data_IF_959795192545
#
_entry.id   IF_959795192545
#
_cell.length_a   1.000
_cell.length_b   1.000
_cell.length_c   1.000
_cell.angle_alpha   90.00
_cell.angle_beta   90.00
_cell.angle_gamma   90.00
#
_symmetry.space_group_name_H-M   'P 1'
#
loop_
_entity.id
_entity.type
_entity.pdbx_description
1 polymer ?
#
# COMPACT_ATOMS: atom_id res chain seq x y z
N UNK A 1 -29.58 -37.74 -44.88
CA UNK A 1 -28.57 -37.64 -43.86
C UNK A 1 -27.39 -36.75 -43.88
N UNK A 2 -27.47 -35.16 -43.33
CA UNK A 2 -26.16 -34.49 -43.38
C UNK A 2 -26.76 -33.97 -42.07
N UNK A 3 -25.39 -33.93 -41.15
CA UNK A 3 -25.64 -33.24 -39.71
C UNK A 3 -25.02 -31.90 -40.06
N UNK A 4 -26.23 -31.03 -40.14
CA UNK A 4 -25.23 -29.67 -39.57
C UNK A 4 -25.31 -29.80 -38.49
N UNK A 5 -23.84 -29.68 -37.69
CA UNK A 5 -23.22 -29.47 -36.87
C UNK A 5 -23.33 -27.56 -36.37
N UNK A 6 -24.82 -27.85 -35.19
CA UNK A 6 -25.09 -26.78 -34.47
C UNK A 6 -23.97 -26.38 -33.61
N UNK A 7 -22.76 -25.50 -34.20
CA UNK A 7 -21.96 -24.72 -33.13
C UNK A 7 -22.64 -24.00 -32.24
N UNK A 8 -23.35 -24.20 -30.99
CA UNK A 8 -23.29 -23.50 -30.31
C UNK A 8 -22.35 -22.84 -29.46
N UNK A 9 -21.91 -21.23 -30.15
CA UNK A 9 -21.42 -20.46 -29.66
C UNK A 9 -21.79 -20.20 -28.32
N UNK A 10 -21.27 -20.98 -27.39
CA UNK A 10 -21.33 -20.13 -25.79
C UNK A 10 -20.51 -18.90 -25.69
N UNK A 11 -21.09 -17.83 -26.14
CA UNK A 11 -20.56 -16.53 -26.24
C UNK A 11 -20.83 -16.11 -24.24
N UNK A 12 -19.41 -16.88 -23.71
CA UNK A 12 -19.02 -16.65 -22.56
C UNK A 12 -19.20 -14.91 -22.76
N UNK A 13 -19.92 -14.50 -22.02
CA UNK A 13 -20.67 -13.20 -21.24
C UNK A 13 -19.24 -12.95 -20.57
N UNK A 14 -18.51 -12.39 -20.91
CA UNK A 14 -17.02 -11.74 -20.43
C UNK A 14 -17.40 -10.65 -20.19
N UNK A 15 -18.23 -10.31 -18.84
CA UNK A 15 -18.47 -9.17 -18.12
C UNK A 15 -17.06 -8.58 -17.51
N UNK A 16 -16.58 -8.12 -18.44
CA UNK A 16 -15.28 -7.33 -18.17
C UNK A 16 -15.67 -6.57 -17.12
N UNK A 17 -15.47 -7.34 -15.79
CA UNK A 17 -15.20 -6.38 -14.19
C UNK A 17 -14.22 -5.32 -14.56
N UNK A 18 -14.70 -4.28 -15.30
CA UNK A 18 -14.49 -3.04 -14.79
C UNK A 18 -13.98 -2.88 -13.52
N UNK A 19 -12.67 -2.52 -13.83
CA UNK A 19 -12.15 -2.52 -12.22
C UNK A 19 -12.05 -1.02 -11.90
N UNK A 20 -13.21 -0.77 -11.33
CA UNK A 20 -13.45 1.26 -10.79
C UNK A 20 -11.53 0.73 -9.57
N UNK A 21 -11.59 1.89 -9.49
CA UNK A 21 -10.33 2.07 -8.87
C UNK A 21 -10.75 2.56 -7.88
N UNK A 22 -9.61 2.62 -6.05
CA UNK A 22 -10.46 3.10 -4.85
C UNK A 22 -10.42 4.79 -5.24
N UNK A 23 -11.02 5.38 -4.51
CA UNK A 23 -11.33 6.97 -4.71
C UNK A 23 -10.23 7.40 -4.13
N UNK A 24 -9.05 6.85 -3.39
CA UNK A 24 -7.96 7.41 -3.45
C UNK A 24 -7.15 6.79 -4.37
N UNK A 25 -7.17 6.35 -5.17
CA UNK A 25 -6.53 6.14 -6.32
C UNK A 25 -6.82 6.71 -7.52
N UNK A 26 -8.55 7.38 -7.74
CA UNK A 26 -8.67 7.83 -8.86
C UNK A 26 -8.19 9.23 -9.25
N UNK A 27 -7.33 9.90 -10.00
CA UNK A 27 -7.19 10.92 -10.49
C UNK A 27 -8.36 12.14 -10.89
N UNK A 28 -9.37 11.30 -11.75
CA UNK A 28 -10.31 11.61 -12.77
C UNK A 28 -11.48 11.00 -13.43
N UNK A 29 -12.38 11.32 -14.19
CA UNK A 29 -13.50 10.51 -14.79
C UNK A 29 -13.79 11.49 -16.45
N UNK A 30 -13.80 10.48 -17.31
CA UNK A 30 -13.76 10.69 -18.64
C UNK A 30 -15.20 10.30 -18.88
N UNK A 31 -15.88 10.79 -19.30
CA UNK A 31 -17.48 10.27 -20.10
C UNK A 31 -17.26 8.73 -21.13
N UNK A 32 -16.27 8.97 -21.38
CA UNK A 32 -15.81 7.80 -22.76
C UNK A 32 -14.47 8.01 -22.96
N UNK A 33 -13.81 6.47 -23.64
CA UNK A 33 -12.26 6.79 -23.94
C UNK A 33 -12.13 7.48 -24.88
N UNK A 34 -12.69 8.23 -25.52
CA UNK A 34 -12.04 9.07 -26.61
C UNK A 34 -13.35 10.25 -26.70
N UNK A 35 -13.20 11.46 -27.42
CA UNK A 35 -14.12 12.23 -27.88
C UNK A 35 -14.72 12.83 -26.34
N UNK A 36 -13.99 12.72 -24.93
CA UNK A 36 -14.81 12.84 -23.83
C UNK A 36 -15.19 14.21 -23.25
N UNK A 37 -15.88 13.97 -22.56
CA UNK A 37 -15.60 15.04 -20.96
C UNK A 37 -15.13 14.75 -19.92
N UNK A 38 -14.70 15.50 -19.19
CA UNK A 38 -13.68 15.26 -17.63
C UNK A 38 -14.57 15.54 -16.84
N UNK A 39 -15.02 14.74 -15.55
CA UNK A 39 -14.99 15.22 -14.38
C UNK A 39 -14.07 15.20 -13.57
N UNK A 40 -14.28 15.86 -12.02
CA UNK A 40 -13.18 15.75 -11.53
C UNK A 40 -13.77 14.67 -10.44
N UNK A 41 -12.95 13.83 -9.79
CA UNK A 41 -12.61 12.10 -9.17
C UNK A 41 -13.94 12.27 -8.29
N UNK A 42 -14.44 12.97 -7.65
CA UNK A 42 -15.88 13.11 -6.96
C UNK A 42 -17.19 13.50 -7.52
N UNK A 43 -17.07 13.90 -8.85
CA UNK A 43 -18.04 14.12 -10.14
C UNK A 43 -19.41 13.35 -9.81
N UNK A 44 -20.18 14.42 -10.04
CA UNK A 44 -22.21 13.53 -9.85
C UNK A 44 -22.31 13.26 -11.06
N UNK A 45 -21.94 13.04 -12.57
CA UNK A 45 -22.21 12.23 -13.30
C UNK A 45 -21.92 10.91 -13.39
N UNK A 46 -21.30 10.68 -12.57
CA UNK A 46 -20.52 9.09 -12.33
C UNK A 46 -19.96 8.60 -14.07
N UNK A 47 -19.24 9.11 -14.62
CA UNK A 47 -18.78 8.54 -15.65
C UNK A 47 -17.89 7.50 -15.22
N UNK A 48 -18.18 6.55 -16.35
CA UNK A 48 -17.83 5.38 -16.60
C UNK A 48 -16.07 5.08 -16.90
N UNK A 49 -15.83 5.77 -17.62
CA UNK A 49 -13.88 5.79 -17.57
C UNK A 49 -13.32 6.03 -16.42
N UNK A 50 -12.88 5.79 -15.53
CA UNK A 50 -12.10 6.16 -14.24
C UNK A 50 -10.20 6.53 -15.40
N UNK A 51 -9.41 7.35 -14.52
CA UNK A 51 -8.49 7.39 -14.56
C UNK A 51 -7.54 7.35 -13.44
N UNK A 52 -6.74 5.93 -13.12
CA UNK A 52 -6.04 5.42 -11.97
C UNK A 52 -5.11 5.28 -12.11
N UNK A 53 -4.62 5.51 -10.92
CA UNK A 53 -3.40 6.30 -10.12
C UNK A 53 -2.48 4.97 -10.40
N UNK A 54 -2.68 3.63 -9.65
CA UNK A 54 -2.36 2.21 -9.55
C UNK A 54 -2.44 1.75 -10.96
N UNK A 55 -2.97 1.96 -11.61
CA UNK A 55 -2.94 1.36 -13.08
C UNK A 55 -1.95 1.63 -14.08
N UNK A 56 -2.07 3.30 -13.62
CA UNK A 56 -0.73 3.80 -14.36
C UNK A 56 0.61 4.04 -14.26
N UNK A 57 0.73 3.92 -12.78
CA UNK A 57 1.99 3.60 -12.04
C UNK A 57 2.35 2.45 -11.50
N UNK A 58 1.83 1.26 -11.62
CA UNK A 58 1.54 0.30 -11.01
C UNK A 58 1.61 0.13 -9.41
N UNK A 59 1.51 1.30 -8.35
CA UNK A 59 1.54 1.36 -7.32
C UNK A 59 0.56 2.44 -6.87
N UNK A 60 0.16 1.24 -5.48
CA UNK A 60 -1.18 1.97 -4.75
C UNK A 60 -0.58 3.31 -4.46
N UNK A 61 -1.29 4.63 -4.63
CA UNK A 61 -0.69 6.26 -3.55
C UNK A 61 -1.16 6.02 -2.07
N UNK A 62 -0.37 6.26 -1.60
CA UNK A 62 -1.22 5.47 0.03
C UNK A 62 -1.05 7.42 0.81
N UNK A 63 -0.59 8.12 0.33
CA UNK A 63 -0.55 9.56 0.61
C UNK A 63 -2.19 10.17 0.99
N UNK A 64 -2.09 10.89 2.44
CA UNK A 64 -3.85 11.48 2.49
C UNK A 64 -4.26 12.61 2.10
N UNK A 65 -5.08 12.37 1.37
CA UNK A 65 -5.88 12.90 0.20
C UNK A 65 -5.39 14.00 -0.50
N UNK A 66 -5.39 12.56 -1.98
CA UNK A 66 -4.57 12.80 -2.89
C UNK A 66 -5.26 14.06 -3.97
N UNK A 67 -5.71 14.61 -3.77
CA UNK A 67 -6.85 15.57 -4.51
C UNK A 67 -6.10 16.68 -4.29
N UNK A 68 -5.62 17.15 -3.29
CA UNK A 68 -5.55 18.43 -2.48
C UNK A 68 -4.19 19.21 -3.74
N UNK A 69 -5.00 20.43 -4.15
CA UNK A 69 -4.23 21.11 -4.92
C UNK A 69 -3.17 21.85 -4.71
N UNK A 70 -1.90 21.54 -4.87
CA UNK A 70 -0.44 22.88 -4.81
C UNK A 70 -0.41 23.09 -5.82
N UNK A 71 1.05 23.89 -5.92
CA UNK A 71 1.35 24.74 -6.73
C UNK A 71 1.76 23.76 -8.14
N UNK A 72 2.19 22.11 -7.78
CA UNK A 72 2.66 21.65 -8.60
C UNK A 72 2.25 20.06 -9.20
N UNK A 73 1.51 20.13 -8.65
CA UNK A 73 0.39 18.70 -8.40
C UNK A 73 -0.97 18.69 -9.38
N UNK A 74 -0.60 19.86 -10.13
CA UNK A 74 -1.83 20.31 -11.19
C UNK A 74 -1.92 19.16 -12.71
N UNK A 75 -2.81 18.11 -12.53
CA UNK A 75 -2.43 16.88 -14.12
C UNK A 75 -3.20 17.53 -14.91
N UNK A 76 -4.29 18.56 -14.84
CA UNK A 76 -5.36 19.09 -16.19
C UNK A 76 -6.14 20.38 -15.79
N UNK A 77 -6.50 21.41 -15.69
CA UNK A 77 -8.05 22.14 -16.34
C UNK A 77 -8.91 21.45 -16.76
N UNK A 78 -9.92 21.81 -15.99
CA UNK A 78 -11.40 22.11 -16.98
C UNK A 78 -12.05 22.76 -16.90
N UNK A 79 -13.05 23.29 -17.48
CA UNK A 79 -14.28 24.40 -17.90
C UNK A 79 -15.13 24.19 -16.71
N UNK A 80 -15.31 23.17 -15.93
CA UNK A 80 -16.27 22.84 -15.15
C UNK A 80 -15.98 21.19 -14.20
N UNK A 81 -16.69 21.19 -12.92
CA UNK A 81 -16.44 20.36 -11.91
C UNK A 81 -17.23 18.31 -12.58
N UNK A 82 -17.91 18.86 -13.71
CA UNK A 82 -18.24 17.72 -14.39
C UNK A 82 -18.71 18.31 -15.99
N UNK A 83 -18.75 17.39 -17.21
CA UNK A 83 -19.19 18.23 -18.45
C UNK A 83 -18.29 18.85 -18.86
N UNK A 84 -17.02 18.85 -18.81
CA UNK A 84 -15.65 20.19 -18.76
C UNK A 84 -14.99 19.68 -19.78
N UNK A 85 -14.80 20.92 -20.52
CA UNK A 85 -13.52 20.87 -21.77
C UNK A 85 -12.56 20.92 -21.08
N UNK A 86 -11.00 20.06 -21.59
CA UNK A 86 -9.88 20.04 -20.98
C UNK A 86 -8.88 21.06 -21.54
N UNK A 87 -7.83 21.73 -20.31
CA UNK A 87 -6.60 22.08 -21.03
C UNK A 87 -5.45 21.60 -20.68
N UNK A 88 -4.47 21.94 -21.02
CA UNK A 88 -3.04 21.77 -20.61
C UNK A 88 -2.89 22.58 -18.97
N UNK A 89 -2.55 21.61 -18.17
CA UNK A 89 -1.97 22.15 -16.71
C UNK A 89 -1.62 23.76 -16.69
N UNK A 90 -0.44 23.79 -17.56
CA UNK A 90 0.32 25.48 -17.76
C UNK A 90 -0.35 26.50 -18.41
N UNK A 91 -2.03 26.34 -19.11
CA UNK A 91 -2.72 27.17 -20.19
C UNK A 91 -3.22 28.27 -19.24
N UNK A 92 -3.77 28.01 -17.86
CA UNK A 92 -4.62 29.06 -17.75
C UNK A 92 -5.71 29.53 -17.67
N UNK A 93 -6.91 29.03 -18.50
CA UNK A 93 -7.99 29.75 -18.97
C UNK A 93 -9.20 28.89 -17.72
N UNK A 94 -9.04 27.95 -17.43
CA UNK A 94 -10.06 27.27 -16.60
C UNK A 94 -9.91 27.20 -15.09
N UNK A 95 -10.46 27.37 -14.50
CA UNK A 95 -10.57 27.30 -13.28
C UNK A 95 -10.54 25.95 -12.25
N UNK A 96 -11.13 25.51 -12.94
CA UNK A 96 -11.50 24.19 -11.92
C UNK A 96 -9.76 23.11 -12.16
N UNK A 97 -9.24 22.88 -11.05
CA UNK A 97 -7.76 22.43 -11.37
C UNK A 97 -8.18 20.73 -11.01
N UNK A 98 -7.66 20.24 -11.70
CA UNK A 98 -8.02 18.62 -11.55
C UNK A 98 -6.06 17.86 -10.57
N UNK A 99 -6.26 17.56 -9.67
CA UNK A 99 -4.56 18.10 -9.16
C UNK A 99 -4.77 16.56 -8.47
N UNK A 100 -3.44 15.81 -8.38
CA UNK A 100 -3.40 14.32 -7.91
C UNK A 100 -1.70 14.38 -6.85
N UNK A 101 -2.12 14.24 -5.76
CA UNK A 101 -0.89 13.46 -5.38
C UNK A 101 0.66 14.60 -5.19
N UNK A 102 1.56 13.78 -5.68
CA UNK A 102 2.62 14.35 -6.02
C UNK A 102 3.02 14.45 -7.74
N UNK A 103 1.84 14.24 -8.79
CA UNK A 103 2.68 14.07 -9.92
C UNK A 103 3.20 15.48 -10.19
N UNK A 104 3.92 15.33 -11.30
CA UNK A 104 3.94 16.81 -12.15
C UNK A 104 3.91 16.70 -13.49
N UNK A 105 2.94 17.07 -13.51
CA UNK A 105 2.49 17.18 -15.37
C UNK A 105 3.39 18.24 -16.01
N UNK A 106 3.25 17.83 -17.41
CA UNK A 106 3.23 18.80 -18.46
C UNK A 106 2.54 18.35 -19.74
N UNK A 107 1.96 19.37 -20.49
CA UNK A 107 1.33 18.57 -22.16
C UNK A 107 2.21 18.96 -22.98
N UNK A 108 2.73 17.74 -23.60
CA UNK A 108 3.63 17.50 -24.72
C UNK A 108 2.86 16.79 -25.76
N UNK A 109 3.84 16.28 -26.88
CA UNK A 109 3.31 16.22 -28.15
C UNK A 109 3.77 14.24 -27.66
N UNK A 110 4.79 13.92 -27.49
CA UNK A 110 5.54 13.18 -26.54
C UNK A 110 6.18 12.73 -25.13
N UNK A 111 5.81 11.64 -24.79
CA UNK A 111 5.84 11.83 -23.14
C UNK A 111 7.84 11.39 -22.66
N UNK A 112 8.42 11.97 -21.95
CA UNK A 112 9.61 11.30 -21.86
C UNK A 112 10.08 10.20 -20.84
N UNK A 113 11.11 9.53 -21.25
CA UNK A 113 11.42 7.91 -20.17
C UNK A 113 10.73 7.73 -19.17
N UNK A 114 10.91 8.64 -18.84
CA UNK A 114 10.27 8.90 -16.82
C UNK A 114 8.89 9.20 -16.89
N UNK A 115 8.20 9.75 -17.48
CA UNK A 115 6.65 10.19 -17.52
C UNK A 115 6.00 9.05 -18.00
N UNK A 116 4.94 9.11 -17.52
CA UNK A 116 3.83 8.59 -18.37
C UNK A 116 2.60 8.99 -18.31
N UNK A 117 1.83 8.40 -19.92
CA UNK A 117 0.62 9.54 -20.55
C UNK A 117 -0.29 8.95 -19.65
N UNK A 118 -1.67 9.93 -18.88
CA UNK A 118 -2.23 10.08 -17.75
C UNK A 118 -3.57 9.81 -18.71
N UNK A 119 -3.41 11.30 -19.85
CA UNK A 119 -4.89 11.39 -21.02
C UNK A 119 -4.06 11.94 -22.13
N UNK A 120 -5.01 12.52 -22.91
CA UNK A 120 -4.48 12.84 -23.68
C UNK A 120 -5.80 13.84 -24.58
N UNK A 121 -5.51 14.99 -24.92
CA UNK A 121 -6.41 16.15 -25.42
C UNK A 121 -6.36 16.59 -26.74
N UNK A 122 -7.56 16.89 -27.43
CA UNK A 122 -7.52 17.06 -28.78
C UNK A 122 -7.17 18.77 -29.58
N UNK A 123 -6.79 19.42 -28.52
CA UNK A 123 -6.28 20.18 -28.82
C UNK A 123 -5.45 20.99 -27.25
N UNK A 124 -4.97 21.96 -27.37
CA UNK A 124 -4.28 22.82 -26.07
C UNK A 124 -5.06 23.41 -25.10
N UNK A 125 -6.40 23.59 -25.91
CA UNK A 125 -7.73 24.39 -25.00
C UNK A 125 -8.80 24.01 -25.22
N UNK A 126 -10.30 24.05 -25.08
CA UNK A 126 -11.57 24.08 -24.89
C UNK A 126 -11.53 22.21 -25.65
N UNK A 127 -10.81 21.41 -25.11
CA UNK A 127 -9.96 20.37 -26.28
C UNK A 127 -11.47 19.14 -25.19
N UNK A 128 -11.69 18.16 -26.26
CA UNK A 128 -12.20 16.87 -25.31
C UNK A 128 -10.84 16.21 -24.92
N UNK A 129 -11.06 14.83 -24.11
CA UNK A 129 -10.17 14.27 -23.25
C UNK A 129 -10.73 12.94 -23.98
N UNK A 130 -9.31 12.13 -23.99
CA UNK A 130 -9.30 10.87 -24.34
C UNK A 130 -8.37 10.06 -23.32
N UNK A 131 -8.22 8.81 -23.15
CA UNK A 131 -7.28 8.01 -22.66
C UNK A 131 -5.87 8.16 -23.13
N UNK A 132 -4.71 7.48 -22.68
CA UNK A 132 -3.70 7.49 -23.74
C UNK A 132 -3.63 7.16 -25.04
N UNK A 133 -2.93 7.71 -25.55
CA UNK A 133 -2.58 7.89 -27.06
C UNK A 133 -3.99 7.92 -28.24
N UNK A 134 -5.08 8.21 -27.87
CA UNK A 134 -6.10 9.00 -28.27
C UNK A 134 -5.80 10.39 -29.36
N UNK A 135 -5.19 11.23 -28.73
CA UNK A 135 -4.65 12.39 -29.05
C UNK A 135 -3.36 12.77 -28.76
N UNK A 136 -2.76 13.91 -29.91
CA UNK A 136 -1.73 14.24 -30.15
C UNK A 136 -1.04 14.69 -28.61
N UNK A 137 -1.72 15.55 -28.70
CA UNK A 137 -1.49 16.37 -27.22
C UNK A 137 -1.68 15.59 -26.01
N UNK A 138 -0.16 15.07 -25.23
CA UNK A 138 -0.30 14.31 -24.38
C UNK A 138 0.14 14.91 -23.16
N UNK A 139 -0.70 14.61 -21.73
CA UNK A 139 -0.34 15.07 -20.38
C UNK A 139 0.12 13.90 -20.06
N UNK A 140 1.04 14.20 -20.07
CA UNK A 140 2.76 13.14 -19.54
C UNK A 140 2.92 13.43 -17.86
N UNK A 141 2.77 12.73 -16.91
CA UNK A 141 3.47 12.66 -15.68
C UNK A 141 4.05 12.27 -15.35
N UNK A 142 5.04 12.52 -14.48
CA UNK A 142 6.08 12.06 -13.62
C UNK A 142 5.82 11.77 -12.10
N UNK A 143 6.29 10.89 -11.32
CA UNK A 143 5.55 10.52 -9.97
C UNK A 143 7.06 10.80 -9.08
N UNK A 144 6.98 11.69 -8.25
CA UNK A 144 8.27 11.25 -7.07
C UNK A 144 8.74 9.94 -6.84
N UNK A 145 7.90 9.30 -6.77
CA UNK A 145 8.04 7.86 -6.20
C UNK A 145 8.54 6.98 -7.27
N UNK A 146 9.12 7.37 -8.22
CA UNK A 146 9.82 7.01 -9.28
C UNK A 146 8.51 6.12 -10.32
N UNK A 147 8.78 5.80 -11.21
CA UNK A 147 8.37 4.85 -11.61
C UNK A 147 8.69 3.55 -11.29
N UNK A 148 8.54 2.60 -10.22
CA UNK A 148 8.68 1.03 -10.11
C UNK A 148 9.03 0.55 -11.38
N UNK A 149 9.83 0.41 -11.83
CA UNK A 149 10.20 -0.24 -13.05
C UNK A 149 9.08 -1.83 -12.74
N UNK A 150 8.62 -2.18 -13.41
CA UNK A 150 7.69 -3.08 -13.22
C UNK A 150 8.30 -4.61 -13.76
N UNK A 151 9.41 -4.47 -14.05
CA UNK A 151 10.35 -5.57 -14.67
C UNK A 151 9.57 -6.84 -13.71
N UNK A 152 9.04 -7.65 -14.30
CA UNK A 152 8.50 -9.20 -13.55
C UNK A 152 10.02 -9.79 -13.23
N UNK A 153 10.21 -10.15 -11.99
CA UNK A 153 11.33 -11.30 -12.18
C UNK A 153 10.66 -12.81 -12.82
N UNK A 154 11.42 -13.32 -13.56
CA UNK A 154 10.58 -14.36 -14.71
C UNK A 154 11.36 -15.35 -14.16
N UNK A 155 10.87 -16.44 -13.80
CA UNK A 155 11.60 -17.99 -13.53
C UNK A 155 11.88 -18.56 -14.70
N UNK A 156 12.89 -18.71 -15.20
CA UNK A 156 14.02 -19.23 -16.16
C UNK A 156 14.83 -20.05 -15.46
N UNK A 157 14.93 -21.05 -16.76
CA UNK A 157 16.03 -22.53 -16.07
C UNK A 157 17.22 -21.89 -16.29
N UNK A 158 17.59 -21.38 -14.59
CA UNK A 158 19.14 -21.09 -14.25
C UNK A 158 18.56 -20.05 -13.45
N UNK A 159 17.53 -19.60 -12.82
CA UNK A 159 17.20 -18.26 -11.73
C UNK A 159 16.25 -17.18 -12.47
N UNK A 160 16.24 -16.68 -10.89
CA UNK A 160 15.02 -15.88 -11.29
C UNK A 160 15.70 -14.42 -12.04
N UNK A 161 15.01 -14.25 -12.93
CA UNK A 161 16.18 -12.86 -14.26
C UNK A 161 14.67 -11.73 -14.24
N UNK A 162 15.55 -10.44 -14.03
CA UNK A 162 14.60 -9.42 -14.51
C UNK A 162 13.93 -10.01 -16.59
N UNK A 163 12.72 -9.28 -16.89
CA UNK A 163 12.36 -9.73 -17.76
C UNK A 163 12.69 -8.90 -18.88
N UNK A 164 13.56 -7.55 -18.51
CA UNK A 164 14.26 -6.87 -19.74
C UNK A 164 15.78 -7.23 -19.68
N UNK A 165 16.39 -8.05 -19.45
CA UNK A 165 17.56 -8.94 -19.76
C UNK A 165 18.65 -9.23 -18.89
N UNK A 166 18.93 -9.19 -17.64
CA UNK A 166 20.09 -8.77 -16.32
C UNK A 166 19.58 -9.13 -15.45
N UNK A 167 19.96 -10.51 -14.82
CA UNK A 167 20.42 -11.21 -13.88
C UNK A 167 19.25 -11.25 -12.60
N UNK A 168 19.60 -11.64 -11.41
CA UNK A 168 19.60 -12.58 -10.21
C UNK A 168 18.90 -11.92 -9.06
N UNK A 169 17.54 -12.50 -8.78
CA UNK A 169 16.02 -11.07 -7.72
C UNK A 169 16.99 -11.49 -6.43
N UNK A 170 18.53 -10.79 -5.88
CA UNK A 170 18.33 -11.35 -4.38
C UNK A 170 19.20 -10.35 -4.10
N UNK A 171 18.09 -9.19 -3.51
CA UNK A 171 18.58 -7.71 -2.96
C UNK A 171 19.45 -7.56 -2.52
N UNK A 172 20.48 -8.49 -1.38
CA UNK A 172 21.62 -8.93 -1.10
C UNK A 172 22.84 -9.01 -1.71
N UNK A 173 22.15 -9.89 -3.22
CA UNK A 173 23.90 -10.11 -3.90
C UNK A 173 24.40 -9.20 -4.81
N UNK A 174 25.88 -9.38 -3.86
CA UNK A 174 27.07 -8.78 -4.38
C UNK A 174 27.11 -7.92 -6.14
N UNK A 175 26.53 -8.74 -6.51
CA UNK A 175 25.82 -8.22 -8.35
C UNK A 175 25.27 -6.92 -8.13
N UNK A 176 24.28 -6.55 -7.50
CA UNK A 176 23.83 -5.00 -8.09
C UNK A 176 24.87 -4.12 -7.16
N UNK A 177 26.20 -4.30 -6.92
CA UNK A 177 27.27 -3.33 -6.80
C UNK A 177 27.75 -2.69 -8.32
N UNK A 178 27.31 -3.75 -9.38
CA UNK A 178 27.90 -3.98 -10.78
C UNK A 178 27.10 -2.24 -11.43
N UNK A 179 26.02 -2.45 -10.67
CA UNK A 179 25.41 -0.96 -11.43
C UNK A 179 25.67 0.20 -10.93
N UNK A 180 26.30 0.50 -9.68
CA UNK A 180 26.63 1.40 -9.23
C UNK A 180 27.72 2.42 -9.76
N UNK A 181 28.70 0.75 -10.61
CA UNK A 181 29.82 1.36 -11.11
C UNK A 181 30.03 1.65 -12.69
N UNK A 182 28.83 1.88 -13.45
CA UNK A 182 29.12 2.48 -15.15
C UNK A 182 28.01 3.18 -15.17
N UNK A 183 28.46 4.53 -14.81
CA UNK A 183 27.94 6.31 -15.24
C UNK A 183 27.93 6.53 -16.49
N UNK A 184 27.01 5.34 -17.25
CA UNK A 184 26.36 5.01 -18.96
C UNK A 184 25.14 6.04 -19.33
N UNK A 185 24.35 5.92 -17.77
CA UNK A 185 23.17 6.26 -18.03
C UNK A 185 22.70 7.59 -16.88
N UNK A 186 22.58 8.52 -17.53
CA UNK A 186 22.17 9.88 -16.77
C UNK A 186 20.78 9.94 -15.84
N UNK A 187 20.74 8.80 -15.50
CA UNK A 187 19.63 8.21 -14.34
C UNK A 187 20.13 8.48 -12.75
N UNK A 188 19.39 9.04 -11.91
CA UNK A 188 19.37 8.98 -10.45
C UNK A 188 20.16 7.83 -9.37
N UNK A 189 21.10 8.05 -9.22
CA UNK A 189 21.55 7.37 -8.21
C UNK A 189 20.78 6.26 -6.93
N UNK A 190 19.29 7.23 -6.91
CA UNK A 190 18.51 6.79 -5.93
C UNK A 190 17.43 5.52 -6.74
N UNK A 191 17.84 5.36 -7.88
CA UNK A 191 16.92 4.28 -8.74
C UNK A 191 17.21 2.78 -8.73
N UNK A 192 18.81 2.47 -8.38
CA UNK A 192 19.06 0.93 -7.96
C UNK A 192 19.12 0.44 -6.82
N UNK A 193 18.29 1.36 -5.64
CA UNK A 193 18.32 1.11 -4.32
C UNK A 193 16.93 0.89 -3.84
N UNK A 194 16.61 0.26 -2.74
CA UNK A 194 15.27 0.04 -2.16
C UNK A 194 14.83 0.99 -1.85
N UNK A 195 13.83 1.69 -1.16
CA UNK A 195 13.50 3.34 -0.60
C UNK A 195 14.23 3.14 0.77
N UNK A 196 14.38 3.93 1.07
CA UNK A 196 15.26 4.36 2.04
C UNK A 196 17.17 3.92 2.27
N UNK A 197 17.61 3.29 1.19
CA UNK A 197 18.99 3.41 0.37
C UNK A 197 19.22 4.37 -0.47
N UNK A 198 20.64 4.63 -0.51
CA UNK A 198 21.60 5.43 -1.73
C UNK A 198 22.52 4.74 -2.24
N UNK A 199 23.17 4.56 -3.34
CA UNK A 199 24.64 3.91 -3.66
C UNK A 199 25.41 4.86 -2.98
N UNK A 200 26.22 4.55 -2.16
CA UNK A 200 27.44 4.83 -1.57
C UNK A 200 28.58 4.32 -2.70
N UNK A 201 29.34 5.19 -3.15
CA UNK A 201 30.83 4.87 -3.24
C UNK A 201 31.78 5.36 -2.33
N UNK A 202 32.45 4.98 -1.66
CA UNK A 202 33.76 5.10 -0.92
C UNK A 202 34.40 6.40 -1.18
N UNK A 203 34.57 6.98 0.10
CA UNK A 203 35.38 8.28 -0.35
C UNK A 203 36.95 8.27 -1.15
N UNK A 204 37.39 7.17 -1.01
CA UNK A 204 38.65 6.37 -0.94
C UNK A 204 39.14 6.88 -2.75
N UNK A 205 38.38 6.92 -3.40
CA UNK A 205 38.65 6.80 -4.99
C UNK A 205 38.96 5.99 -5.54
N UNK A 206 38.88 4.81 -5.19
CA UNK A 206 38.90 3.78 -5.70
C UNK A 206 37.48 3.45 -6.41
N UNK A 207 37.62 3.40 -8.03
CA UNK A 207 36.30 2.77 -8.88
C UNK A 207 36.52 1.36 -8.96
N UNK A 208 37.05 0.53 -8.43
CA UNK A 208 37.17 -0.39 -8.75
C UNK A 208 36.44 -1.68 -7.33
N UNK A 209 35.17 -1.10 -7.12
CA UNK A 209 34.43 -2.11 -5.96
C UNK A 209 34.38 -4.09 -7.05
N UNK A 210 34.90 -4.26 -7.05
CA UNK A 210 35.42 -5.44 -7.80
C UNK A 210 35.18 -6.63 -6.34
N UNK A 211 35.02 -6.33 -5.29
CA UNK A 211 34.72 -7.71 -4.14
C UNK A 211 33.88 -7.65 -3.48
N UNK A 212 32.70 -7.34 -3.54
CA UNK A 212 31.55 -7.43 -2.86
C UNK A 212 31.30 -6.60 -1.25
N UNK A 213 30.44 -7.05 -0.62
CA UNK A 213 30.21 -6.32 1.37
C UNK A 213 30.95 -5.84 1.71
N UNK A 214 32.32 -6.26 1.74
CA UNK A 214 33.72 -5.77 2.22
C UNK A 214 34.14 -3.88 2.25
N UNK A 215 33.96 -3.87 1.15
CA UNK A 215 34.76 -2.45 0.31
C UNK A 215 33.38 -1.48 0.79
N UNK A 216 32.39 -1.26 1.48
CA UNK A 216 31.39 -0.89 1.85
C UNK A 216 30.85 0.48 0.55
N UNK A 217 30.87 -0.73 -0.86
CA UNK A 217 30.06 0.00 -2.35
C UNK A 217 28.61 -0.77 -2.02
N UNK A 218 27.43 -0.39 -2.44
CA UNK A 218 26.19 -1.13 -2.16
C UNK A 218 25.28 0.25 -1.39
N UNK A 219 24.04 -0.33 -1.68
CA UNK A 219 23.04 -0.02 -1.45
C UNK A 219 23.26 0.60 0.04
N UNK A 220 23.20 1.99 0.70
CA UNK A 220 23.14 2.05 2.01
C UNK A 220 22.13 3.01 2.49
N UNK A 221 21.32 2.74 3.84
CA UNK A 221 20.63 3.71 4.27
C UNK A 221 20.99 4.86 4.21
N UNK A 222 20.23 6.14 3.69
CA UNK A 222 20.56 6.98 3.43
C UNK A 222 20.54 8.24 4.61
N UNK A 223 21.74 8.67 5.61
CA UNK A 223 21.49 9.28 6.74
C UNK A 223 20.30 10.37 7.20
N UNK A 224 20.37 11.05 5.83
CA UNK A 224 19.41 12.33 5.62
C UNK A 224 17.93 11.29 5.69
N UNK A 225 17.64 10.21 5.56
CA UNK A 225 16.25 9.60 5.47
C UNK A 225 15.75 9.47 6.88
N UNK A 226 17.02 8.89 7.59
CA UNK A 226 17.04 9.07 9.21
C UNK A 226 16.64 9.93 10.32
N UNK A 227 16.52 11.09 9.46
CA UNK A 227 16.16 12.58 10.37
C UNK A 227 14.36 12.77 9.70
N UNK A 228 13.93 11.69 9.38
CA UNK A 228 12.27 11.90 9.13
C UNK A 228 11.83 11.24 9.67
N UNK A 229 12.79 10.10 10.17
CA UNK A 229 11.83 8.53 11.23
C UNK A 229 12.17 9.25 12.28
N UNK A 230 10.95 9.61 13.61
CA UNK A 230 11.31 10.31 14.63
C UNK A 230 10.85 9.79 15.38
N UNK A 231 10.31 8.57 15.18
CA UNK A 231 9.50 7.47 16.01
C UNK A 231 9.21 6.09 15.69
N UNK A 232 8.95 5.26 16.03
CA UNK A 232 8.59 3.61 15.46
C UNK A 232 7.49 3.78 14.53
N UNK A 233 6.39 4.65 14.76
CA UNK A 233 5.14 4.66 13.86
C UNK A 233 5.47 5.19 12.43
N UNK A 234 6.88 5.54 12.06
CA UNK A 234 7.59 5.99 10.92
C UNK A 234 7.46 5.11 9.93
N UNK A 235 7.87 4.02 10.33
CA UNK A 235 8.34 3.07 9.49
C UNK A 235 7.12 2.56 9.19
N UNK A 236 6.80 2.44 7.72
CA UNK A 236 5.91 1.88 6.41
C UNK A 236 5.64 0.34 6.65
N UNK A 237 6.79 -0.20 6.20
CA UNK A 237 6.64 -1.65 6.13
C UNK A 237 7.12 -2.26 7.11
N UNK A 238 7.04 -3.54 7.54
CA UNK A 238 7.23 -4.62 8.34
C UNK A 238 9.13 -4.64 8.44
N UNK A 239 9.30 -4.62 6.54
CA UNK A 239 10.82 -4.90 6.96
C UNK A 239 11.59 -3.66 7.40
N UNK A 240 10.93 -2.39 7.25
CA UNK A 240 11.73 -1.09 7.57
C UNK A 240 11.45 -0.99 9.11
N UNK A 241 10.27 -1.66 9.35
CA UNK A 241 10.14 -1.96 11.59
C UNK A 241 10.76 -2.92 11.82
N UNK A 242 11.62 -3.92 11.17
CA UNK A 242 12.23 -4.91 11.90
C UNK A 242 13.44 -4.71 11.45
N UNK A 243 14.12 -4.44 10.87
CA UNK A 243 15.74 -4.06 10.55
C UNK A 243 15.96 -2.88 11.06
N UNK A 244 15.16 -1.56 11.20
CA UNK A 244 15.83 -0.66 12.82
C UNK A 244 16.38 0.50 12.37
N UNK A 245 17.58 0.19 11.48
CA UNK A 245 18.67 0.91 11.38
C UNK A 245 18.70 2.44 11.30
N UNK A 246 17.96 2.96 11.73
CA UNK A 246 18.10 4.95 12.12
C UNK A 246 17.97 5.00 13.20
N UNK A 247 18.64 3.80 14.15
CA UNK A 247 18.38 4.52 15.97
C UNK A 247 17.52 5.25 16.53
N UNK A 248 16.57 5.53 16.11
CA UNK A 248 15.65 6.06 16.59
C UNK A 248 15.04 5.91 17.77
N UNK A 249 15.61 4.70 18.80
CA UNK A 249 14.84 4.59 20.04
C UNK A 249 15.49 6.04 21.06
N UNK A 250 16.47 6.01 20.44
CA UNK A 250 16.91 7.52 21.42
C UNK A 250 15.72 8.68 21.79
N UNK A 251 15.17 8.83 21.10
CA UNK A 251 14.54 10.01 21.08
C UNK A 251 13.00 9.41 21.62
N UNK A 252 12.94 8.04 21.46
CA UNK A 252 11.05 7.89 22.41
C UNK A 252 11.09 7.60 23.68
N UNK A 253 13.06 7.23 24.22
CA UNK A 253 13.00 7.44 25.47
C UNK A 253 13.15 8.40 26.36
N UNK A 254 12.76 9.73 26.12
CA UNK A 254 12.30 10.51 26.68
C UNK A 254 10.89 11.03 27.21
N UNK A 255 9.91 10.13 26.34
CA UNK A 255 8.97 10.63 26.49
C UNK A 255 8.60 9.89 28.01
N UNK A 256 7.72 10.94 28.89
CA UNK A 256 7.27 10.93 30.56
C UNK A 256 6.61 9.72 30.25
N UNK A 257 5.85 9.01 29.40
CA UNK A 257 4.52 8.18 29.49
C UNK A 257 5.34 6.60 29.63
N UNK A 258 6.81 6.70 29.08
CA UNK A 258 7.91 4.90 29.01
C UNK A 258 8.37 5.18 30.73
N UNK A 259 8.15 4.54 31.21
CA UNK A 259 8.24 3.94 32.89
C UNK A 259 9.90 3.60 33.06
N UNK A 260 10.49 3.61 31.60
CA UNK A 260 12.29 2.90 31.89
C UNK A 260 12.68 4.26 32.87
N UNK A 261 12.67 5.55 32.66
CA UNK A 261 13.79 6.53 33.51
C UNK A 261 13.32 6.43 34.67
N UNK A 262 11.93 6.31 35.31
CA UNK A 262 11.88 6.38 36.82
C UNK A 262 12.17 5.19 37.53
N UNK A 263 12.64 4.10 37.15
CA UNK A 263 13.29 2.55 37.79
C UNK A 263 14.83 2.64 38.02
N UNK A 264 15.49 3.63 36.67
CA UNK A 264 16.68 3.23 36.41
C UNK A 264 17.78 3.85 37.34
N UNK A 265 17.73 5.17 38.11
CA UNK A 265 17.97 5.24 39.07
C UNK A 265 18.42 4.43 40.55
N UNK A 266 17.72 3.49 40.39
CA UNK A 266 17.49 2.30 41.98
C UNK A 266 17.91 1.15 41.55
N UNK A 267 17.87 0.47 40.57
CA UNK A 267 17.99 -0.76 39.48
C UNK A 267 18.98 -1.11 38.78
N UNK A 268 19.82 -1.37 38.44
CA UNK A 268 20.56 -1.63 36.89
C UNK A 268 20.23 -2.39 36.14
N UNK A 269 18.90 -1.99 35.36
CA UNK A 269 17.99 -3.32 34.75
C UNK A 269 18.29 -2.56 33.28
N UNK A 270 18.97 -3.16 32.13
CA UNK A 270 18.73 -2.88 30.87
C UNK A 270 17.89 -3.11 30.48
N UNK A 271 17.12 -1.88 29.80
CA UNK A 271 15.88 -1.76 29.36
C UNK A 271 16.35 -2.13 27.56
N UNK A 272 15.94 -3.08 27.13
CA UNK A 272 16.39 -3.10 25.34
C UNK A 272 15.09 -3.24 24.72
N UNK A 273 14.98 -1.92 24.11
CA UNK A 273 14.25 -1.29 23.20
C UNK A 273 14.20 -1.25 21.88
N UNK A 274 13.10 -1.71 21.12
CA UNK A 274 13.47 -1.98 19.51
C UNK A 274 11.96 -1.57 19.01
N UNK A 275 11.47 -1.36 17.50
CA UNK A 275 10.38 -1.12 16.83
C UNK A 275 10.01 -2.63 16.38
N UNK A 276 9.08 -2.77 16.31
CA UNK A 276 8.14 -4.05 16.32
C UNK A 276 6.97 -4.18 15.46
N UNK A 277 7.06 -4.79 14.80
CA UNK A 277 5.98 -4.72 13.29
C UNK A 277 4.55 -5.77 14.14
N UNK A 278 3.26 -5.72 14.11
CA UNK A 278 1.91 -5.74 14.76
C UNK A 278 1.53 -6.54 13.67
N UNK A 279 1.53 -6.63 12.43
CA UNK A 279 0.97 -6.79 11.23
C UNK A 279 0.05 -5.69 10.43
N UNK A 280 -0.10 -4.69 11.35
CA UNK A 280 -0.80 -3.45 10.88
C UNK A 280 0.26 -2.57 10.37
N UNK A 281 1.22 -1.78 11.47
CA UNK A 281 1.95 -1.00 11.71
C UNK A 281 2.93 -1.31 12.84
N UNK A 282 3.98 -0.66 12.38
CA UNK A 282 5.11 -0.60 13.38
C UNK A 282 5.02 0.23 14.95
N UNK A 283 5.13 -0.22 15.53
CA UNK A 283 5.10 0.17 17.42
C UNK A 283 6.40 -0.11 17.83
N UNK A 284 6.79 0.89 19.17
CA UNK A 284 7.72 1.11 19.96
C UNK A 284 7.90 -0.25 21.15
N UNK A 285 8.32 -1.11 20.76
CA UNK A 285 8.44 -2.72 22.08
C UNK A 285 8.93 -2.08 23.45
N UNK A 286 9.62 -2.63 23.93
CA UNK A 286 10.60 -2.38 25.10
C UNK A 286 9.99 -3.91 25.75
N UNK A 287 10.66 -4.73 25.71
CA UNK A 287 11.14 -5.82 26.65
C UNK A 287 12.09 -5.84 27.88
N UNK A 288 12.12 -5.67 28.83
CA UNK A 288 13.00 -6.03 29.88
C UNK A 288 13.51 -7.43 30.06
N UNK A 289 14.60 -7.20 29.42
CA UNK A 289 15.71 -8.55 29.75
C UNK A 289 16.25 -8.23 31.48
N UNK A 290 15.62 -9.54 32.10
CA UNK A 290 16.48 -9.89 33.58
C UNK A 290 18.04 -10.37 32.82
N UNK A 291 18.79 -9.91 32.80
CA UNK A 291 20.69 -9.41 32.33
C UNK A 291 20.60 -9.56 34.15
N UNK A 292 20.97 -10.43 34.98
CA UNK A 292 21.44 -11.03 36.15
C UNK A 292 22.23 -12.22 36.46
N UNK A 293 23.80 -11.62 36.64
CA UNK A 293 24.65 -12.52 37.12
C UNK A 293 24.49 -12.01 38.80
N UNK A 294 23.33 -12.44 39.73
CA UNK A 294 23.48 -11.82 40.71
C UNK A 294 22.01 -11.34 41.48
N UNK A 295 20.72 -12.27 41.35
CA UNK A 295 20.12 -12.75 42.30
C UNK A 295 18.80 -11.75 42.41
N UNK A 296 17.39 -11.98 41.36
CA UNK A 296 16.65 -11.81 41.63
C UNK A 296 15.38 -12.39 41.22
N UNK A 297 14.57 -12.38 42.56
CA UNK A 297 13.61 -14.18 42.47
C UNK A 297 12.50 -13.45 41.41
N UNK A 298 12.53 -13.51 40.50
CA UNK A 298 11.58 -13.95 39.42
C UNK A 298 10.66 -15.17 39.80
N UNK A 299 9.61 -15.64 40.73
CA UNK A 299 8.95 -16.57 40.63
C UNK A 299 8.58 -17.17 39.11
N UNK A 300 9.20 -18.53 38.77
CA UNK A 300 8.95 -18.34 37.28
C UNK A 300 7.70 -19.64 37.08
N UNK A 301 6.83 -19.55 38.13
CA UNK A 301 5.67 -20.24 38.38
C UNK A 301 4.42 -20.05 37.66
N UNK A 302 4.31 -18.98 36.80
CA UNK A 302 2.72 -18.21 37.02
C UNK A 302 3.42 -17.57 35.38
N UNK A 303 2.15 -17.77 34.57
CA UNK A 303 2.26 -17.47 33.14
C UNK A 303 0.49 -16.71 32.78
N UNK A 304 0.94 -15.52 32.78
CA UNK A 304 -0.56 -14.61 31.91
C UNK A 304 -0.68 -14.88 30.41
N UNK A 305 -1.51 -15.86 30.26
CA UNK A 305 -2.64 -15.77 29.03
C UNK A 305 -3.80 -14.93 28.53
N UNK A 306 -4.11 -14.56 27.61
CA UNK A 306 -5.17 -13.90 27.07
C UNK A 306 -5.84 -14.50 25.98
N UNK A 307 -7.37 -15.05 26.53
CA UNK A 307 -8.19 -15.72 26.03
C UNK A 307 -9.61 -14.50 25.32
N UNK A 308 -9.88 -14.71 24.43
CA UNK A 308 -10.61 -13.79 23.61
C UNK A 308 -12.02 -14.33 23.64
N UNK A 309 -13.54 -13.48 24.27
CA UNK A 309 -14.66 -14.04 23.87
C UNK A 309 -15.31 -13.22 22.72
N UNK A 310 -16.29 -13.64 21.93
CA UNK A 310 -16.85 -12.76 21.08
C UNK A 310 -18.27 -12.51 22.04
N UNK A 311 -18.37 -11.51 22.30
CA UNK A 311 -20.29 -11.15 22.66
C UNK A 311 -20.96 -11.07 20.90
N UNK A 312 -22.53 -11.33 21.66
CA UNK A 312 -23.57 -11.34 20.58
C UNK A 312 -23.58 -9.99 20.04
N UNK A 313 -23.83 -9.88 18.50
CA UNK A 313 -24.07 -8.43 18.38
C UNK A 313 -25.22 -8.15 18.34
N UNK A 314 -25.48 -6.82 19.58
CA UNK A 314 -26.48 -6.34 19.53
C UNK A 314 -26.50 -4.70 18.74
N UNK A 315 -27.56 -4.24 18.37
CA UNK A 315 -27.33 -2.80 17.67
C UNK A 315 -25.98 -2.51 17.21
N UNK A 316 -26.18 -3.52 16.09
CA UNK A 316 -24.96 -3.24 15.36
C UNK A 316 -23.42 -2.99 15.73
N UNK A 317 -23.03 -3.67 17.24
CA UNK A 317 -21.93 -3.85 17.36
C UNK A 317 -21.88 -4.71 18.59
N UNK A 318 -20.26 -5.42 18.66
CA UNK A 318 -20.35 -6.63 19.28
C UNK A 318 -19.33 -6.49 20.73
N UNK A 319 -19.76 -6.70 21.63
CA UNK A 319 -18.70 -6.68 22.86
C UNK A 319 -17.30 -8.02 22.24
N UNK A 320 -15.95 -7.49 22.41
CA UNK A 320 -15.17 -8.48 22.85
C UNK A 320 -14.29 -8.08 24.32
N UNK A 321 -14.72 -9.36 24.91
CA UNK A 321 -14.13 -9.42 26.36
C UNK A 321 -12.90 -10.30 26.07
N UNK A 322 -11.62 -9.66 26.50
CA UNK A 322 -10.76 -9.90 26.63
C UNK A 322 -10.48 -10.46 28.27
N UNK A 323 -10.76 -12.02 28.57
CA UNK A 323 -9.92 -12.59 29.15
C UNK A 323 -8.38 -13.09 30.23
N UNK A 324 -7.89 -12.40 30.79
CA UNK A 324 -6.84 -12.42 31.25
C UNK A 324 -6.17 -14.16 32.06
N UNK A 325 -5.90 -15.06 32.15
CA UNK A 325 -6.10 -16.45 32.97
C UNK A 325 -4.65 -16.19 33.45
N UNK A 326 -4.26 -16.66 34.37
CA UNK A 326 -3.16 -16.54 34.76
C UNK A 326 -2.56 -18.44 35.31
N UNK A 327 -2.03 -18.85 34.09
CA UNK A 327 -1.55 -20.27 34.21
C UNK A 327 -0.57 -20.42 35.02
N UNK A 328 -0.54 -21.59 36.30
CA UNK A 328 0.86 -21.65 36.99
C UNK A 328 1.37 -22.82 36.37
N UNK A 329 2.87 -22.57 35.78
CA UNK A 329 3.59 -23.27 35.27
C UNK A 329 3.74 -25.09 35.49
N UNK A 330 4.03 -24.76 36.74
CA UNK A 330 4.46 -26.55 37.37
C UNK A 330 3.28 -27.21 37.54
N UNK A 331 1.96 -26.77 37.26
CA UNK A 331 0.68 -27.32 37.76
C UNK A 331 -0.43 -27.40 36.61
N UNK A 332 0.18 -26.67 35.94
CA UNK A 332 -1.49 -26.59 34.87
C UNK A 332 -2.53 -26.05 35.38
N UNK A 333 -2.44 -25.86 36.61
CA UNK A 333 -3.97 -25.24 37.66
C UNK A 333 -3.85 -23.91 36.92
N UNK A 334 -5.09 -24.01 36.21
CA UNK A 334 -5.88 -22.55 36.17
C UNK A 334 -6.44 -21.29 37.51
N UNK A 335 -5.73 -20.66 37.70
CA UNK A 335 -5.81 -20.06 39.24
C UNK A 335 -6.85 -18.55 38.19
N UNK A 336 -7.71 -18.61 38.91
CA UNK A 336 -9.27 -17.21 38.65
C UNK A 336 -8.20 -15.72 39.33
N UNK A 337 -8.02 -15.25 38.28
CA UNK A 337 -7.27 -13.64 38.80
C UNK A 337 -8.03 -13.19 39.57
N UNK A 338 -9.08 -13.49 39.89
CA UNK A 338 -10.68 -12.57 40.81
C UNK A 338 -10.14 -12.66 41.98
N UNK A 339 -9.56 -13.96 42.63
CA UNK A 339 -9.24 -14.93 43.68
C UNK A 339 -7.47 -14.29 44.47
N UNK A 340 -6.86 -14.21 43.42
CA UNK A 340 -5.44 -13.33 43.73
C UNK A 340 -4.73 -11.66 44.19
N UNK A 341 -4.56 -11.79 45.29
CA UNK A 341 -3.89 -10.26 46.09
C UNK A 341 -3.70 -9.25 45.14
N UNK A 342 -3.87 -7.89 45.62
CA UNK A 342 -4.02 -6.68 44.56
C UNK A 342 -2.51 -6.43 44.09
N UNK A 343 -1.63 -7.50 44.39
CA UNK A 343 -0.34 -7.03 44.03
C UNK A 343 0.20 -7.92 42.20
N UNK A 344 -0.57 -9.01 42.73
CA UNK A 344 -0.83 -9.58 41.22
C UNK A 344 -1.87 -9.00 39.57
N UNK A 345 -2.77 -8.23 40.40
CA UNK A 345 -3.80 -7.42 39.46
C UNK A 345 -2.89 -6.31 39.16
N UNK A 346 -1.74 -6.01 39.28
CA UNK A 346 -1.02 -5.20 38.44
C UNK A 346 -0.09 -5.71 36.95
N UNK A 347 0.19 -7.09 37.33
CA UNK A 347 0.77 -7.97 36.92
C UNK A 347 -0.16 -8.51 35.48
N UNK A 348 -1.43 -9.06 35.82
CA UNK A 348 -2.22 -9.87 34.76
C UNK A 348 -3.66 -8.71 35.57
N UNK A 349 -3.92 -7.49 34.24
CA UNK A 349 -5.10 -6.88 34.95
C UNK A 349 -6.46 -7.35 34.21
N UNK A 350 -7.35 -7.53 35.25
CA UNK A 350 -8.66 -7.75 35.16
C UNK A 350 -9.23 -7.48 34.01
N UNK A 351 -10.00 -8.17 33.03
CA UNK A 351 -11.00 -8.27 31.99
C UNK A 351 -11.13 -6.72 31.43
N UNK A 352 -10.59 -6.50 30.11
CA UNK A 352 -10.53 -5.72 29.04
C UNK A 352 -11.79 -5.84 28.09
N UNK A 353 -12.85 -5.02 27.87
CA UNK A 353 -13.86 -5.00 27.23
C UNK A 353 -13.86 -3.75 26.42
N UNK A 354 -13.70 -4.12 24.66
CA UNK A 354 -13.97 -2.69 24.00
C UNK A 354 -15.13 -3.44 22.94
N UNK A 355 -15.77 -2.45 22.43
CA UNK A 355 -16.58 -2.64 21.66
C UNK A 355 -16.46 -2.50 20.28
N UNK A 356 -17.02 -3.69 19.00
CA UNK A 356 -16.53 -2.78 17.52
C UNK A 356 -17.88 -2.85 16.69
N UNK A 357 -17.82 -2.17 16.09
CA UNK A 357 -19.01 -2.68 15.02
C UNK A 357 -18.97 -4.01 14.48
N UNK A 358 -20.23 -4.57 14.13
CA UNK A 358 -20.38 -5.56 13.49
C UNK A 358 -20.25 -4.97 12.19
N UNK A 359 -19.73 -6.26 11.08
CA UNK A 359 -19.95 -5.74 9.58
C UNK A 359 -20.89 -6.32 9.05
N UNK A 360 -21.36 -5.35 8.96
CA UNK A 360 -23.14 -5.59 8.07
C UNK A 360 -22.75 -6.53 6.84
N UNK A 361 -23.28 -7.49 6.96
CA UNK A 361 -23.97 -8.87 5.96
C UNK A 361 -24.75 -7.92 4.83
N UNK A 362 -23.97 -7.06 3.55
CA UNK A 362 -24.78 -6.70 2.97
C UNK A 362 -25.35 -7.63 2.10
N UNK A 363 -26.58 -7.63 2.26
CA UNK A 363 -27.31 -9.08 1.84
C UNK A 363 -27.57 -7.51 0.36
N UNK A 364 -27.71 -7.92 -0.69
CA UNK A 364 -27.26 -6.89 -1.89
C UNK A 364 -29.06 -8.04 -2.41
N UNK A 365 -29.97 -6.77 -2.17
CA UNK A 365 -31.29 -7.08 -2.46
C UNK A 365 -31.89 -7.00 -3.67
N UNK A 366 -30.35 -7.32 -4.62
CA UNK A 366 -31.10 -7.43 -6.14
C UNK A 366 -30.30 -9.21 -6.66
N UNK A 367 -29.60 -9.57 -6.00
CA UNK A 367 -29.35 -11.01 -5.86
C UNK A 367 -30.41 -12.16 -5.06
N UNK A 368 -31.77 -12.07 -4.91
CA UNK A 368 -32.36 -13.48 -3.96
C UNK A 368 -32.39 -14.32 -5.47
N UNK A 369 -32.51 -15.77 -4.88
CA UNK A 369 -31.91 -17.19 -5.32
C UNK A 369 -33.12 -16.86 -6.51
N UNK A 370 -34.36 -16.12 -5.77
CA UNK A 370 -35.83 -16.44 -7.06
C UNK A 370 -35.52 -15.67 -8.17
N UNK A 371 -34.25 -14.03 -8.29
CA UNK A 371 -34.85 -13.53 -9.02
C UNK A 371 -33.31 -14.01 -10.43
N UNK A 372 -32.19 -14.90 -9.67
CA UNK A 372 -31.99 -15.61 -10.45
C UNK A 372 -32.35 -16.85 -10.78
N UNK A 373 -33.35 -17.56 -10.34
CA UNK A 373 -34.25 -18.47 -10.86
C UNK A 373 -35.29 -18.11 -12.50
N UNK A 374 -35.43 -16.55 -11.52
CA UNK A 374 -36.32 -16.37 -12.83
C UNK A 374 -35.94 -15.44 -13.91
N UNK A 375 -34.67 -15.52 -13.96
CA UNK A 375 -33.70 -14.59 -15.14
C UNK A 375 -33.20 -16.02 -15.58
N UNK A 376 -33.03 -17.04 -15.54
CA UNK A 376 -32.44 -18.44 -15.98
C UNK A 376 -34.18 -18.76 -16.87
N UNK A 377 -35.08 -18.54 -15.91
CA UNK A 377 -36.23 -18.98 -16.79
C UNK A 377 -36.63 -18.70 -18.08
N UNK A 378 -36.27 -16.91 -18.00
CA UNK A 378 -36.70 -15.94 -19.04
C UNK A 378 -35.78 -16.56 -20.07
N UNK A 379 -34.71 -16.78 -19.52
CA UNK A 379 -33.55 -16.72 -20.80
C UNK A 379 -33.47 -18.07 -21.77
N UNK A 380 -34.08 -19.48 -20.90
CA UNK A 380 -34.83 -20.68 -21.23
C UNK A 380 -35.83 -20.55 -22.51
N UNK A 381 -36.76 -19.39 -21.82
CA UNK A 381 -38.34 -19.02 -22.37
C UNK A 381 -38.01 -18.68 -23.91
N UNK A 382 -36.88 -17.86 -24.19
CA UNK A 382 -36.41 -16.89 -25.55
C UNK A 382 -36.11 -18.05 -26.22
N UNK A 383 -35.20 -19.23 -25.29
CA UNK A 383 -34.04 -19.70 -26.13
C UNK A 383 -35.63 -20.96 -27.03
N UNK A 384 -36.24 -21.19 -25.94
CA UNK A 384 -37.52 -21.90 -26.45
C UNK A 384 -38.51 -21.74 -27.88
N UNK A 385 -38.62 -20.40 -27.80
CA UNK A 385 -38.87 -19.57 -28.71
C UNK A 385 -38.59 -19.48 -29.95
N UNK A 386 -37.07 -19.36 -29.96
CA UNK A 386 -36.41 -19.23 -30.93
C UNK A 386 -36.25 -20.69 -31.56
N UNK A 387 -36.00 -21.57 -30.93
CA UNK A 387 -36.54 -22.87 -31.66
C UNK A 387 -37.14 -23.64 -32.29
N UNK A 388 -38.55 -23.01 -31.80
CA UNK A 388 -39.73 -23.11 -32.63
C UNK A 388 -40.06 -22.60 -34.18
N UNK A 389 -39.55 -21.52 -33.84
CA UNK A 389 -39.83 -20.23 -35.53
C UNK A 389 -38.46 -20.66 -36.43
N UNK A 390 -37.08 -21.49 -35.98
CA UNK A 390 -36.44 -21.57 -37.17
C UNK A 390 -36.43 -23.17 -36.84
#
# INVERSE_FOLDING_TARGET
MKKSAMIFLFGLLLIGLVNACDDSQRIMRISSTTNAHGEIYNGVENYGTEICYDELFGIDYNAVDPHVCTANNRVIRLSSNTNGHGEGPEVGIYSVDVCYGNLVCAMRSDCESDEVEVLSLSSSTNAHLGIAGEYTNKICCESSFGMVHTGICVEEEGGTIWSDGGVDCDPFNAHNSEYCRWGGWSGNPNVCCPFGYGCVIPESGNPDCTTGIEDGCGCQLNPDWCNEVLSCSGYRTQDECIMNDCDVIASELNDPENHCNEVGELYNISCNTSCSWNGTNCGFNSYRNNFDPGVVVVNPEYQCSSSTQLGECISSRREIIIKKVLTEIISDTVIDPDTLDESFQTWCPKLTSRQYACGFEVELGFFGFWNFVSSLGLIFGVYFVKKKYL
#
